data_IF_748247683725
#
_entry.id   IF_748247683725
#
_cell.length_a   1.000
_cell.length_b   1.000
_cell.length_c   1.000
_cell.angle_alpha   90.00
_cell.angle_beta   90.00
_cell.angle_gamma   90.00
#
_symmetry.space_group_name_H-M   'P 1'
#
loop_
_entity.id
_entity.type
_entity.pdbx_description
1 polymer ?
#
# COMPACT_ATOMS: atom_id res chain seq x y z
N UNK A 1 9.86 -40.67 -30.14
CA UNK A 1 9.57 -40.75 -28.08
C UNK A 1 9.51 -39.39 -27.95
N UNK A 2 8.58 -39.16 -26.96
CA UNK A 2 8.03 -37.22 -26.77
C UNK A 2 8.76 -37.03 -25.55
N UNK A 3 8.27 -35.82 -25.07
CA UNK A 3 8.87 -35.24 -23.83
C UNK A 3 10.71 -34.46 -23.36
N UNK A 4 10.37 -32.59 -23.35
CA UNK A 4 9.07 -31.99 -23.09
C UNK A 4 10.03 -30.62 -23.72
N UNK A 5 9.28 -30.15 -24.57
CA UNK A 5 8.73 -28.69 -24.72
C UNK A 5 7.64 -28.56 -24.22
N UNK A 6 7.88 -27.42 -23.29
CA UNK A 6 6.73 -26.48 -22.89
C UNK A 6 7.08 -25.80 -21.56
N UNK A 7 6.72 -24.66 -21.76
CA UNK A 7 6.50 -23.49 -20.83
C UNK A 7 7.81 -22.38 -20.70
N UNK A 8 7.59 -21.50 -21.85
CA UNK A 8 7.82 -20.09 -21.97
C UNK A 8 7.42 -19.02 -22.60
N UNK A 9 6.49 -19.21 -23.18
CA UNK A 9 5.38 -18.55 -24.03
C UNK A 9 3.84 -19.01 -24.12
N UNK A 10 3.59 -18.32 -22.89
CA UNK A 10 2.44 -18.05 -22.31
C UNK A 10 2.26 -17.27 -20.80
N UNK A 11 2.30 -16.11 -20.97
CA UNK A 11 1.73 -15.36 -19.89
C UNK A 11 1.37 -14.02 -19.99
N UNK A 12 1.02 -13.43 -21.46
CA UNK A 12 0.90 -12.29 -21.58
C UNK A 12 -1.18 -12.39 -21.89
N UNK A 13 -1.56 -12.71 -20.61
CA UNK A 13 -3.34 -12.63 -20.75
C UNK A 13 -3.41 -13.15 -19.46
N UNK A 14 -4.00 -12.14 -19.53
CA UNK A 14 -5.27 -12.34 -17.69
C UNK A 14 -4.32 -12.51 -16.41
N UNK A 15 -4.01 -11.56 -15.84
CA UNK A 15 -4.56 -11.62 -13.87
C UNK A 15 -5.72 -10.01 -13.94
N UNK A 16 -6.75 -10.68 -13.59
CA UNK A 16 -8.29 -9.93 -12.95
C UNK A 16 -8.46 -8.37 -12.93
N UNK A 17 -9.81 -8.17 -13.79
CA UNK A 17 -11.04 -8.53 -13.70
C UNK A 17 -11.39 -8.65 -11.73
N UNK A 18 -11.30 -7.58 -11.45
CA UNK A 18 -12.50 -7.17 -10.37
C UNK A 18 -13.36 -6.48 -11.11
N UNK A 19 -14.70 -6.76 -10.34
CA UNK A 19 -15.53 -6.02 -11.05
C UNK A 19 -16.12 -4.12 -10.26
N UNK A 20 -15.97 -3.49 -11.14
CA UNK A 20 -16.75 -2.32 -10.88
C UNK A 20 -17.92 -1.86 -12.25
N UNK A 21 -18.83 -1.96 -12.08
CA UNK A 21 -20.39 -1.03 -13.04
C UNK A 21 -19.13 0.13 -13.01
N UNK A 22 -18.95 0.42 -14.21
CA UNK A 22 -19.28 1.74 -14.28
C UNK A 22 -20.48 1.96 -15.65
N UNK A 23 -21.51 2.79 -15.37
CA UNK A 23 -22.64 3.30 -16.11
C UNK A 23 -22.06 4.45 -16.96
N UNK A 24 -22.55 4.66 -18.13
CA UNK A 24 -22.37 5.04 -19.54
C UNK A 24 -23.58 6.59 -18.85
N UNK A 25 -22.45 7.48 -18.12
CA UNK A 25 -22.48 8.68 -17.88
C UNK A 25 -23.00 9.78 -18.82
N UNK A 26 -24.10 9.61 -19.68
CA UNK A 26 -25.20 10.77 -19.97
C UNK A 26 -25.30 11.43 -19.15
N UNK A 27 -24.72 12.50 -18.72
CA UNK A 27 -25.23 13.87 -17.97
C UNK A 27 -24.08 14.44 -16.90
N UNK A 28 -23.96 15.67 -17.70
CA UNK A 28 -23.22 16.72 -17.06
C UNK A 28 -23.28 17.08 -15.89
N UNK A 29 -22.09 17.15 -14.29
CA UNK A 29 -22.91 17.25 -12.98
C UNK A 29 -23.30 18.24 -12.85
N UNK A 30 -23.76 18.61 -11.90
CA UNK A 30 -24.29 19.74 -11.38
C UNK A 30 -23.11 20.93 -10.81
N UNK A 31 -22.98 22.36 -11.17
CA UNK A 31 -21.99 23.10 -10.24
C UNK A 31 -22.73 23.24 -8.86
N UNK A 32 -22.07 23.10 -7.61
CA UNK A 32 -22.58 23.48 -6.70
C UNK A 32 -22.38 25.29 -6.78
N UNK A 33 -23.13 26.16 -6.44
CA UNK A 33 -22.60 27.26 -5.65
C UNK A 33 -22.70 27.31 -4.43
N UNK A 34 -22.37 28.32 -3.51
CA UNK A 34 -22.11 28.74 -2.20
C UNK A 34 -22.82 28.99 -1.56
N UNK A 35 -24.45 29.09 -2.56
CA UNK A 35 -25.32 29.98 -2.01
C UNK A 35 -26.64 29.59 -1.33
N UNK A 36 -26.89 28.46 -1.96
CA UNK A 36 -28.12 27.68 -1.63
C UNK A 36 -29.55 28.00 -2.37
N UNK A 37 -28.97 28.58 -3.60
CA UNK A 37 -30.39 29.15 -4.24
C UNK A 37 -30.59 28.39 -5.21
N UNK A 38 -31.61 27.55 -6.21
CA UNK A 38 -32.03 27.58 -6.86
C UNK A 38 -32.38 28.09 -8.08
N UNK A 39 -31.33 27.76 -8.80
CA UNK A 39 -32.03 28.58 -10.25
C UNK A 39 -32.46 28.16 -11.06
N UNK A 40 -33.91 27.96 -11.90
CA UNK A 40 -34.34 27.23 -12.06
C UNK A 40 -33.78 28.10 -13.37
N UNK A 41 -33.09 26.78 -14.64
CA UNK A 41 -32.70 26.60 -15.75
C UNK A 41 -34.00 27.12 -16.71
N UNK A 42 -34.55 28.27 -17.34
CA UNK A 42 -35.23 28.60 -18.09
C UNK A 42 -34.81 28.04 -19.46
N UNK A 43 -34.51 27.12 -20.36
CA UNK A 43 -34.26 27.42 -21.58
C UNK A 43 -35.35 27.75 -22.02
N UNK A 44 -34.77 28.65 -22.74
CA UNK A 44 -36.25 29.76 -23.78
C UNK A 44 -35.69 28.31 -24.96
N UNK A 45 -36.96 27.55 -25.17
CA UNK A 45 -37.21 27.27 -26.37
C UNK A 45 -37.59 27.66 -27.97
N UNK A 46 -36.14 27.84 -28.53
CA UNK A 46 -35.99 27.76 -29.41
C UNK A 46 -37.16 27.39 -30.77
N UNK A 47 -38.02 28.28 -30.32
CA UNK A 47 -39.05 28.37 -31.76
C UNK A 47 -38.52 29.14 -32.51
N UNK A 48 -37.72 28.39 -33.29
CA UNK A 48 -37.47 29.01 -34.85
C UNK A 48 -38.46 28.24 -35.89
N UNK A 49 -39.58 28.94 -35.48
CA UNK A 49 -40.85 29.06 -36.35
C UNK A 49 -40.66 30.18 -37.53
N UNK A 50 -40.35 29.45 -38.32
CA UNK A 50 -40.22 30.13 -40.13
C UNK A 50 -41.55 30.61 -39.91
N UNK A 51 -40.90 32.31 -39.78
CA UNK A 51 -41.59 33.65 -40.60
C UNK A 51 -42.02 33.43 -42.11
N UNK A 52 -41.50 32.50 -43.02
CA UNK A 52 -41.34 31.65 -44.05
C UNK A 52 -42.86 30.98 -44.05
N UNK A 53 -42.86 29.93 -42.77
CA UNK A 53 -44.42 29.09 -42.96
C UNK A 53 -45.25 29.84 -42.77
N UNK A 54 -44.93 30.84 -42.49
CA UNK A 54 -46.43 31.72 -42.03
C UNK A 54 -46.97 32.77 -43.19
N UNK A 55 -46.14 33.17 -43.89
CA UNK A 55 -46.51 33.67 -45.04
C UNK A 55 -46.62 32.63 -45.88
N UNK A 56 -46.47 31.19 -46.39
CA UNK A 56 -46.91 30.53 -47.24
C UNK A 56 -48.49 30.09 -47.16
N UNK A 57 -48.87 29.81 -45.04
CA UNK A 57 -50.07 29.62 -45.10
C UNK A 57 -51.28 30.70 -45.53
N UNK A 58 -50.43 31.92 -45.33
CA UNK A 58 -51.56 33.05 -45.85
C UNK A 58 -51.93 33.19 -47.58
N UNK A 59 -50.67 32.66 -47.91
CA UNK A 59 -50.68 33.06 -49.43
C UNK A 59 -51.41 31.67 -49.77
N UNK A 60 -51.36 30.50 -49.74
CA UNK A 60 -52.27 29.21 -50.05
C UNK A 60 -53.93 29.29 -49.61
N UNK A 61 -53.82 30.53 -48.54
CA UNK A 61 -55.35 30.45 -48.12
C UNK A 61 -56.21 31.85 -49.45
N UNK A 62 -55.44 32.33 -49.74
CA UNK A 62 -55.48 33.46 -50.67
C UNK A 62 -55.90 33.20 -51.86
N UNK A 63 -55.47 32.01 -52.45
CA UNK A 63 -55.02 31.01 -53.90
C UNK A 63 -56.75 30.16 -53.69
N UNK A 64 -56.89 29.10 -52.54
CA UNK A 64 -58.16 28.61 -52.28
C UNK A 64 -59.13 29.09 -52.65
N UNK A 65 -59.30 30.88 -52.14
CA UNK A 65 -60.79 31.85 -52.23
C UNK A 65 -60.81 31.98 -53.32
N UNK A 66 -60.12 32.37 -54.77
CA UNK A 66 -60.01 32.45 -55.97
C UNK A 66 -60.37 31.57 -56.67
N UNK A 67 -60.18 30.43 -56.22
CA UNK A 67 -60.59 29.12 -57.46
C UNK A 67 -62.04 28.88 -56.74
N UNK A 68 -62.91 28.93 -55.84
CA UNK A 68 -63.82 28.62 -55.67
C UNK A 68 -65.10 29.85 -55.76
N UNK A 69 -64.78 30.79 -56.27
CA UNK A 69 -65.26 32.18 -56.93
C UNK A 69 -65.47 32.25 -58.66
N UNK A 70 -64.40 31.40 -59.27
CA UNK A 70 -64.47 31.55 -60.60
C UNK A 70 -65.55 30.33 -61.45
N UNK A 71 -65.84 29.38 -60.48
CA UNK A 71 -66.31 28.06 -60.88
C UNK A 71 -68.43 27.94 -60.63
N UNK A 72 -68.65 29.38 -60.56
CA UNK A 72 -70.40 29.11 -60.77
C UNK A 72 -71.14 30.40 -61.66
N UNK A 73 -71.55 29.37 -62.99
CA UNK A 73 -72.56 30.32 -63.36
C UNK A 73 -72.23 31.07 -65.21
N UNK A 74 -71.57 29.82 -65.78
CA UNK A 74 -71.87 30.20 -67.72
C UNK A 74 -73.54 29.26 -67.41
N UNK A 75 -74.44 30.15 -67.51
CA UNK A 75 -75.73 29.23 -67.86
C UNK A 75 -76.73 30.46 -67.72
N UNK A 76 -77.30 30.36 -69.21
CA UNK A 76 -78.36 31.49 -69.43
C UNK A 76 -79.80 31.71 -69.08
N UNK A 77 -80.12 33.06 -69.37
CA UNK A 77 -81.92 33.47 -68.78
C UNK A 77 -81.78 34.09 -67.69
N UNK A 78 -82.19 35.13 -68.52
CA UNK A 78 -82.63 36.64 -68.11
C UNK A 78 -84.03 35.82 -66.87
N UNK A 79 -83.91 36.99 -65.91
CA UNK A 79 -84.72 38.69 -66.37
C UNK A 79 -84.87 39.27 -65.86
N UNK A 80 -85.21 40.80 -66.18
CA UNK A 80 -85.13 42.25 -65.45
C UNK A 80 -85.71 42.27 -64.39
N UNK A 81 -84.22 41.93 -63.09
CA UNK A 81 -84.66 42.24 -61.66
C UNK A 81 -83.14 42.76 -61.44
N UNK A 82 -82.25 42.60 -61.91
CA UNK A 82 -80.81 42.76 -61.25
C UNK A 82 -79.98 44.49 -61.30
N UNK A 83 -80.80 45.31 -61.82
CA UNK A 83 -80.13 46.55 -62.33
C UNK A 83 -80.19 47.23 -60.59
N UNK A 84 -80.64 46.84 -59.65
CA UNK A 84 -80.69 47.45 -58.14
C UNK A 84 -79.75 46.90 -57.24
N UNK A 85 -79.07 45.44 -57.55
CA UNK A 85 -78.81 44.74 -56.89
C UNK A 85 -76.91 45.25 -57.50
N UNK A 86 -76.36 45.45 -58.53
CA UNK A 86 -75.22 45.71 -58.67
C UNK A 86 -74.54 47.30 -58.48
N UNK A 87 -76.08 48.50 -58.19
CA UNK A 87 -75.94 49.43 -58.10
C UNK A 87 -75.40 49.55 -56.50
N UNK A 88 -76.12 48.88 -55.81
CA UNK A 88 -76.03 48.88 -54.44
C UNK A 88 -74.38 48.21 -53.97
N UNK A 89 -73.88 47.54 -54.22
CA UNK A 89 -72.54 47.08 -54.10
C UNK A 89 -71.58 47.93 -54.83
N UNK A 90 -71.76 48.21 -56.06
CA UNK A 90 -70.83 49.45 -56.79
C UNK A 90 -70.79 50.95 -55.63
N UNK A 91 -72.06 51.09 -54.76
CA UNK A 91 -71.45 52.16 -54.09
C UNK A 91 -70.74 51.89 -52.62
N UNK A 92 -71.11 50.72 -52.16
CA UNK A 92 -70.47 49.65 -50.75
C UNK A 92 -69.29 49.50 -50.96
N UNK A 93 -68.48 49.93 -52.74
CA UNK A 93 -67.05 49.12 -52.72
C UNK A 93 -66.22 50.88 -52.97
N UNK A 94 -67.35 51.35 -53.33
CA UNK A 94 -66.32 53.02 -53.19
C UNK A 94 -66.37 53.85 -52.61
N UNK A 95 -67.76 53.19 -51.22
CA UNK A 95 -67.30 54.07 -50.30
C UNK A 95 -66.53 53.55 -49.35
N UNK A 96 -66.06 52.00 -49.06
CA UNK A 96 -65.48 51.74 -48.52
C UNK A 96 -63.91 51.78 -49.16
N UNK A 97 -63.77 52.36 -50.10
CA UNK A 97 -62.38 52.21 -51.01
C UNK A 97 -61.99 53.94 -50.44
N UNK A 98 -63.11 54.74 -50.29
CA UNK A 98 -63.19 56.18 -50.08
C UNK A 98 -63.08 56.15 -48.93
N UNK A 99 -63.30 55.56 -47.50
CA UNK A 99 -62.98 55.23 -46.34
C UNK A 99 -61.70 54.91 -46.17
N UNK A 100 -61.24 53.69 -46.85
CA UNK A 100 -59.69 53.28 -47.02
C UNK A 100 -58.81 54.40 -47.36
N UNK A 101 -58.83 55.28 -47.89
CA UNK A 101 -58.16 56.64 -48.58
C UNK A 101 -58.31 57.68 -47.68
N UNK A 102 -59.28 57.96 -46.26
CA UNK A 102 -59.20 58.59 -45.56
C UNK A 102 -58.89 58.09 -44.26
N UNK A 103 -58.31 56.94 -44.15
CA UNK A 103 -57.68 56.24 -42.54
C UNK A 103 -55.89 56.19 -43.13
N UNK A 104 -55.84 55.91 -44.41
CA UNK A 104 -54.47 56.34 -44.79
C UNK A 104 -53.69 57.28 -43.96
N UNK A 105 -54.10 58.05 -43.61
CA UNK A 105 -53.25 59.40 -43.32
C UNK A 105 -53.04 59.16 -41.60
N UNK A 106 -51.74 58.62 -41.40
CA UNK A 106 -51.81 58.82 -39.53
C UNK A 106 -51.74 60.19 -39.53
N UNK A 107 -52.40 60.24 -38.30
CA UNK A 107 -51.94 61.70 -37.42
C UNK A 107 -50.66 62.26 -36.90
N UNK A 108 -50.17 63.63 -37.61
CA UNK A 108 -48.91 64.21 -37.29
C UNK A 108 -48.54 63.71 -36.07
N UNK A 109 -48.88 63.58 -35.06
CA UNK A 109 -48.43 63.15 -33.74
C UNK A 109 -47.48 61.40 -33.71
N UNK A 110 -48.40 60.85 -34.45
CA UNK A 110 -47.74 59.24 -34.15
C UNK A 110 -46.63 59.44 -35.42
N UNK A 111 -46.42 60.02 -36.61
CA UNK A 111 -45.18 60.48 -37.48
C UNK A 111 -43.74 60.97 -35.85
N UNK A 112 -44.37 61.93 -35.35
CA UNK A 112 -43.52 62.27 -34.29
C UNK A 112 -43.32 61.28 -33.59
N UNK A 113 -44.14 60.59 -32.63
CA UNK A 113 -43.55 59.93 -32.10
C UNK A 113 -42.90 58.53 -32.38
N UNK A 114 -43.30 57.95 -34.01
CA UNK A 114 -42.72 56.83 -34.59
C UNK A 114 -41.16 57.34 -34.67
N UNK A 115 -40.55 58.94 -35.43
CA UNK A 115 -39.36 59.25 -35.29
C UNK A 115 -38.68 59.47 -33.79
N UNK A 116 -39.23 59.45 -32.65
CA UNK A 116 -38.82 60.08 -31.33
C UNK A 116 -38.51 58.12 -31.07
N UNK A 117 -38.85 57.28 -31.35
CA UNK A 117 -38.82 55.68 -31.16
C UNK A 117 -37.97 55.69 -31.88
N UNK A 118 -37.62 56.07 -33.38
CA UNK A 118 -36.20 55.47 -34.26
C UNK A 118 -35.02 56.30 -33.43
N UNK A 119 -35.48 57.47 -32.79
CA UNK A 119 -34.36 57.96 -32.17
C UNK A 119 -33.80 57.24 -31.25
N UNK A 120 -34.77 57.12 -29.89
CA UNK A 120 -34.46 56.22 -29.38
C UNK A 120 -33.42 54.94 -29.39
N UNK A 121 -34.45 54.51 -30.08
CA UNK A 121 -33.81 53.16 -30.85
C UNK A 121 -32.37 53.11 -31.56
N UNK A 122 -32.06 54.22 -32.15
CA UNK A 122 -30.73 54.50 -32.88
C UNK A 122 -29.69 55.11 -31.65
N UNK A 123 -30.22 55.65 -30.46
CA UNK A 123 -29.05 55.63 -28.95
C UNK A 123 -29.16 54.67 -28.40
N UNK A 124 -30.21 53.66 -28.50
CA UNK A 124 -29.92 52.40 -27.31
C UNK A 124 -28.61 51.32 -28.24
N UNK A 125 -28.99 51.81 -29.68
CA UNK A 125 -27.90 50.83 -30.96
C UNK A 125 -26.28 51.29 -30.48
N UNK A 126 -26.24 52.53 -30.26
CA UNK A 126 -24.90 53.22 -30.31
C UNK A 126 -24.05 53.15 -28.92
N UNK A 127 -25.14 52.98 -27.88
CA UNK A 127 -24.50 52.69 -26.70
C UNK A 127 -24.58 51.52 -26.26
N UNK A 128 -24.95 50.46 -26.76
CA UNK A 128 -24.62 49.24 -27.03
C UNK A 128 -23.41 48.74 -27.71
N UNK A 129 -23.55 49.32 -28.76
CA UNK A 129 -22.28 49.22 -29.57
C UNK A 129 -20.90 49.67 -29.08
N UNK A 130 -20.95 51.22 -27.96
CA UNK A 130 -20.06 51.55 -27.16
C UNK A 130 -19.74 50.85 -26.18
N UNK A 131 -20.27 49.67 -25.36
CA UNK A 131 -20.24 49.15 -24.08
C UNK A 131 -20.07 47.63 -24.82
N UNK A 132 -20.39 47.35 -26.04
CA UNK A 132 -19.96 46.31 -26.57
C UNK A 132 -17.97 46.63 -26.63
N UNK A 133 -17.73 47.36 -27.59
CA UNK A 133 -16.65 48.01 -27.76
C UNK A 133 -15.60 47.73 -26.83
N UNK A 134 -15.92 48.37 -25.72
CA UNK A 134 -15.79 48.57 -24.30
C UNK A 134 -15.20 47.44 -23.56
N UNK A 135 -15.96 46.48 -23.52
CA UNK A 135 -15.85 45.35 -23.49
C UNK A 135 -14.97 44.12 -23.64
N UNK A 136 -14.94 44.65 -25.21
CA UNK A 136 -13.41 43.60 -25.99
C UNK A 136 -12.10 44.19 -25.95
N UNK A 137 -11.99 45.88 -25.86
CA UNK A 137 -10.96 46.18 -25.41
C UNK A 137 -10.70 45.67 -23.38
N UNK A 138 -11.34 45.32 -22.82
CA UNK A 138 -11.00 44.97 -21.42
C UNK A 138 -10.86 43.47 -21.66
N UNK A 139 -11.01 43.18 -22.77
CA UNK A 139 -10.85 41.65 -22.76
C UNK A 139 -9.76 41.63 -23.53
N UNK A 140 -9.53 41.63 -24.78
CA UNK A 140 -8.14 42.04 -24.96
C UNK A 140 -6.94 41.94 -24.02
N UNK A 141 -7.44 43.24 -23.31
CA UNK A 141 -6.27 43.59 -22.44
C UNK A 141 -5.61 42.12 -20.90
N UNK A 142 -7.07 42.18 -20.94
CA UNK A 142 -7.18 40.94 -19.64
C UNK A 142 -6.32 39.06 -20.20
N UNK A 143 -7.26 38.94 -22.06
CA UNK A 143 -6.12 38.05 -22.65
C UNK A 143 -4.78 38.45 -22.37
N UNK A 144 -4.06 39.14 -22.79
CA UNK A 144 -2.44 39.86 -22.67
C UNK A 144 -2.07 40.10 -21.34
N UNK A 145 -2.75 40.46 -20.53
CA UNK A 145 -2.43 39.93 -19.25
C UNK A 145 -2.07 38.58 -18.57
N UNK A 146 -2.65 37.93 -19.02
CA UNK A 146 -2.99 36.35 -18.65
C UNK A 146 -2.20 35.91 -19.79
N UNK A 147 -1.40 35.79 -21.03
CA UNK A 147 -0.42 35.31 -21.28
C UNK A 147 0.86 35.80 -20.83
N UNK A 148 1.03 36.91 -20.05
CA UNK A 148 2.18 37.48 -20.08
C UNK A 148 2.28 36.69 -18.73
N UNK A 149 1.36 36.47 -17.71
CA UNK A 149 1.45 36.04 -16.39
C UNK A 149 1.70 34.44 -16.59
N UNK A 150 1.39 33.75 -17.88
CA UNK A 150 1.50 32.14 -18.13
C UNK A 150 3.18 32.24 -18.52
N UNK A 151 3.77 32.85 -18.92
CA UNK A 151 5.30 33.27 -19.25
C UNK A 151 6.10 33.23 -17.93
N UNK A 152 5.62 34.18 -17.10
CA UNK A 152 6.43 34.30 -15.73
C UNK A 152 6.39 32.79 -15.03
N UNK A 153 5.15 32.43 -15.03
CA UNK A 153 4.85 30.76 -14.38
C UNK A 153 5.82 29.66 -15.22
N UNK A 154 5.97 30.06 -16.79
CA UNK A 154 6.65 28.55 -17.18
C UNK A 154 8.14 28.77 -16.99
N UNK A 155 8.45 30.07 -17.20
CA UNK A 155 9.64 30.56 -16.36
C UNK A 155 10.03 30.46 -14.96
N UNK A 156 9.25 30.21 -14.13
CA UNK A 156 9.29 30.16 -12.62
C UNK A 156 9.57 28.34 -12.60
N UNK A 157 8.75 28.15 -13.01
CA UNK A 157 8.57 26.34 -13.81
C UNK A 157 9.70 25.75 -13.91
N UNK A 158 10.46 26.27 -15.30
CA UNK A 158 11.44 25.97 -15.87
C UNK A 158 12.58 26.15 -14.67
N UNK A 159 13.03 27.15 -13.71
CA UNK A 159 13.80 27.50 -12.76
C UNK A 159 13.94 26.37 -11.71
N UNK A 160 12.37 25.93 -11.16
CA UNK A 160 12.15 25.08 -9.97
C UNK A 160 12.59 23.59 -10.73
N UNK A 161 12.60 23.16 -11.63
CA UNK A 161 13.07 21.77 -12.06
C UNK A 161 14.02 21.99 -12.75
N UNK A 162 14.80 22.54 -13.23
CA UNK A 162 16.81 22.96 -13.02
C UNK A 162 17.34 22.79 -11.90
N UNK A 163 16.79 23.40 -10.81
CA UNK A 163 16.93 23.32 -9.34
C UNK A 163 17.10 22.35 -8.82
N UNK A 164 15.75 21.53 -9.19
CA UNK A 164 15.19 19.69 -8.64
C UNK A 164 16.36 18.66 -9.31
N UNK A 165 16.61 18.94 -10.69
CA UNK A 165 17.64 18.20 -11.60
C UNK A 165 18.82 18.40 -11.01
N UNK A 166 19.78 19.39 -10.58
CA UNK A 166 20.50 19.91 -10.00
C UNK A 166 20.97 19.39 -8.48
N UNK A 167 20.00 19.15 -7.50
CA UNK A 167 19.94 18.74 -6.30
C UNK A 167 20.00 17.34 -6.58
N UNK A 168 19.38 16.93 -7.81
CA UNK A 168 19.32 15.10 -7.81
C UNK A 168 20.74 14.64 -8.52
N UNK A 169 21.30 15.37 -8.76
CA UNK A 169 22.93 14.91 -9.88
C UNK A 169 23.78 15.19 -8.59
N UNK A 170 23.72 16.04 -7.49
CA UNK A 170 24.41 16.34 -6.33
C UNK A 170 24.18 15.13 -5.39
N UNK A 171 23.05 14.17 -5.55
CA UNK A 171 22.52 13.63 -3.96
C UNK A 171 23.22 12.27 -4.96
N UNK A 172 23.22 12.42 -6.03
CA UNK A 172 23.67 10.72 -6.71
C UNK A 172 25.31 10.48 -6.91
N UNK A 173 25.91 12.07 -6.96
CA UNK A 173 27.26 12.11 -6.64
C UNK A 173 27.99 11.79 -5.46
N UNK A 174 26.63 12.69 -4.54
CA UNK A 174 27.57 11.88 -3.16
C UNK A 174 26.86 10.81 -2.70
N UNK A 175 26.08 9.91 -3.49
CA UNK A 175 25.73 8.19 -2.99
C UNK A 175 26.85 7.67 -3.66
N UNK A 176 27.30 7.87 -5.11
CA UNK A 176 28.46 7.23 -5.76
C UNK A 176 29.97 7.15 -4.64
N UNK A 177 29.97 8.80 -4.56
CA UNK A 177 31.49 8.43 -3.51
C UNK A 177 31.54 7.91 -2.32
N UNK A 178 30.20 7.51 -1.49
CA UNK A 178 30.26 7.07 -0.52
C UNK A 178 30.29 5.68 -0.80
N UNK A 179 29.52 5.05 -1.70
CA UNK A 179 29.73 3.83 -2.75
C UNK A 179 31.25 3.39 -2.85
N UNK A 180 32.05 4.28 -3.63
CA UNK A 180 33.68 3.90 -3.38
C UNK A 180 34.29 4.27 -1.88
N UNK A 181 33.75 4.05 -1.41
CA UNK A 181 34.79 4.82 0.06
C UNK A 181 34.50 3.12 0.43
N UNK A 182 32.79 2.97 0.54
CA UNK A 182 32.46 1.60 1.09
C UNK A 182 33.16 0.64 0.22
N UNK A 183 33.43 0.24 -1.29
CA UNK A 183 34.45 -0.38 -2.10
C UNK A 183 35.54 -0.50 -1.82
N UNK A 184 36.06 0.63 -0.87
CA UNK A 184 37.50 0.44 -0.76
C UNK A 184 37.45 -0.01 0.64
N UNK A 185 36.44 0.01 1.48
CA UNK A 185 36.96 -0.27 2.65
C UNK A 185 36.72 -1.97 2.74
N UNK A 186 35.76 -2.57 1.77
CA UNK A 186 35.47 -3.92 1.60
C UNK A 186 37.21 -4.54 1.11
N UNK A 187 37.28 -4.06 -0.07
CA UNK A 187 38.57 -4.48 -0.69
C UNK A 187 39.96 -4.29 0.08
N UNK A 188 39.99 -3.29 1.21
CA UNK A 188 40.65 -3.41 2.62
C UNK A 188 40.77 -4.65 3.72
N UNK A 189 39.63 -5.26 3.97
CA UNK A 189 38.92 -6.19 4.63
C UNK A 189 39.29 -7.03 3.81
N UNK A 190 38.92 -7.16 2.54
CA UNK A 190 39.38 -8.67 1.69
C UNK A 190 40.38 -9.23 1.90
N UNK A 191 41.38 -8.31 2.24
CA UNK A 191 42.77 -8.42 1.71
C UNK A 191 43.15 -9.14 3.42
N UNK A 192 42.66 -8.59 4.46
CA UNK A 192 42.68 -8.85 5.44
C UNK A 192 42.47 -10.20 6.28
N UNK A 193 41.47 -10.52 5.41
CA UNK A 193 40.63 -11.42 5.20
C UNK A 193 41.23 -12.72 4.57
N UNK A 194 41.71 -12.49 3.20
CA UNK A 194 42.14 -13.64 2.75
C UNK A 194 43.73 -13.90 3.37
N UNK A 195 44.11 -13.17 4.13
CA UNK A 195 45.37 -13.78 5.07
C UNK A 195 45.40 -14.51 6.29
N UNK A 196 44.16 -14.01 6.67
CA UNK A 196 43.28 -14.51 8.14
C UNK A 196 43.22 -16.41 7.94
N UNK A 197 42.64 -16.76 6.91
CA UNK A 197 41.81 -17.50 6.04
C UNK A 197 43.19 -18.70 5.85
N UNK A 198 44.69 -18.05 5.24
CA UNK A 198 45.53 -18.67 4.73
C UNK A 198 46.33 -19.16 5.82
N UNK A 199 46.50 -18.20 6.63
CA UNK A 199 47.11 -18.45 8.41
C UNK A 199 46.28 -19.47 8.73
N UNK A 200 45.07 -19.47 8.73
CA UNK A 200 43.99 -20.58 9.75
C UNK A 200 44.30 -22.10 8.85
N UNK A 201 44.69 -21.87 7.46
CA UNK A 201 44.88 -22.89 6.88
C UNK A 201 46.13 -23.68 7.21
N UNK A 202 46.81 -22.82 7.06
CA UNK A 202 48.62 -23.52 7.41
C UNK A 202 48.07 -24.13 8.80
N UNK A 203 47.85 -23.43 9.77
CA UNK A 203 47.51 -23.90 11.19
C UNK A 203 46.88 -25.50 11.25
N UNK A 204 45.74 -25.63 10.51
CA UNK A 204 44.94 -26.04 10.37
C UNK A 204 46.14 -27.37 9.78
N UNK A 205 46.72 -27.44 9.22
CA UNK A 205 47.62 -28.53 8.44
C UNK A 205 49.24 -29.14 9.02
N UNK A 206 49.47 -28.01 9.65
CA UNK A 206 50.36 -28.26 11.05
C UNK A 206 49.99 -29.35 11.79
N UNK A 207 48.79 -29.43 12.04
CA UNK A 207 47.96 -29.49 13.15
C UNK A 207 47.82 -30.93 12.54
N UNK A 208 47.33 -31.39 12.15
CA UNK A 208 47.03 -32.50 10.68
C UNK A 208 48.15 -33.30 10.69
N UNK A 209 49.53 -32.74 10.44
CA UNK A 209 50.73 -33.25 10.23
C UNK A 209 51.13 -33.74 11.70
N UNK A 210 50.99 -33.29 12.61
CA UNK A 210 51.59 -33.37 13.80
C UNK A 210 50.91 -34.61 14.82
N UNK A 211 49.54 -34.73 14.25
CA UNK A 211 48.68 -35.73 14.40
C UNK A 211 48.53 -36.84 13.72
N UNK A 212 49.29 -36.91 12.53
CA UNK A 212 49.63 -38.18 12.06
C UNK A 212 51.38 -38.96 12.64
N UNK A 213 51.90 -37.69 12.71
CA UNK A 213 53.02 -38.33 13.17
C UNK A 213 53.79 -38.72 14.38
N UNK A 214 52.60 -38.25 15.57
CA UNK A 214 52.49 -39.00 17.04
C UNK A 214 51.44 -40.18 16.54
N UNK A 215 50.25 -39.68 15.66
CA UNK A 215 49.67 -41.58 15.62
C UNK A 215 50.53 -42.39 15.15
N UNK A 216 51.24 -42.57 14.12
CA UNK A 216 52.80 -43.40 13.72
C UNK A 216 53.62 -43.43 14.73
N UNK A 217 54.18 -43.06 15.71
CA UNK A 217 54.81 -43.10 16.69
C UNK A 217 54.00 -44.33 17.91
N UNK A 218 52.79 -43.82 18.56
CA UNK A 218 51.75 -44.50 19.00
C UNK A 218 51.96 -46.32 18.77
N UNK A 219 51.29 -46.12 16.95
CA UNK A 219 51.76 -47.35 16.42
C UNK A 219 52.84 -48.27 16.39
N UNK A 220 53.88 -47.26 16.27
CA UNK A 220 55.71 -48.27 16.36
C UNK A 220 55.51 -49.01 17.90
N UNK A 221 55.42 -47.83 19.34
CA UNK A 221 55.36 -47.84 20.55
C UNK A 221 54.66 -49.18 21.15
N UNK A 222 53.26 -49.41 20.34
CA UNK A 222 51.97 -50.24 20.51
C UNK A 222 52.74 -51.89 19.92
N UNK A 223 53.10 -51.78 19.03
CA UNK A 223 53.82 -52.84 18.40
C UNK A 223 55.02 -53.29 18.88
N UNK A 224 55.72 -52.40 19.40
CA UNK A 224 57.10 -52.84 20.28
C UNK A 224 56.51 -53.86 21.92
N UNK A 225 55.69 -53.03 22.18
CA UNK A 225 55.09 -52.91 23.52
C UNK A 225 54.14 -54.27 23.23
N UNK A 226 53.22 -55.15 22.67
CA UNK A 226 52.29 -55.82 21.80
C UNK A 226 53.95 -57.23 21.75
N UNK A 227 54.89 -57.06 21.22
CA UNK A 227 56.33 -57.88 20.87
C UNK A 227 56.72 -58.11 22.29
N UNK A 228 56.90 -57.17 23.43
CA UNK A 228 57.09 -57.51 24.97
C UNK A 228 56.14 -58.37 25.77
N UNK A 229 55.34 -58.13 25.51
CA UNK A 229 54.46 -59.09 25.87
C UNK A 229 53.69 -59.76 26.03
N UNK A 230 53.63 -60.33 24.03
CA UNK A 230 53.87 -61.83 23.75
C UNK A 230 55.12 -62.28 24.45
N UNK A 231 56.06 -61.88 24.64
CA UNK A 231 57.34 -62.96 25.21
C UNK A 231 57.55 -63.18 26.43
N UNK A 232 56.48 -62.35 27.36
CA UNK A 232 56.59 -62.26 28.49
C UNK A 232 55.25 -63.84 28.69
N UNK A 233 54.40 -63.49 28.10
CA UNK A 233 53.33 -64.57 27.84
C UNK A 233 53.69 -65.74 27.15
N UNK A 234 54.95 -65.62 26.47
CA UNK A 234 55.27 -67.06 26.23
C UNK A 234 56.59 -67.92 27.65
N UNK A 235 57.18 -66.76 28.62
CA UNK A 235 57.98 -67.07 29.90
C UNK A 235 56.81 -67.70 30.76
N UNK A 236 55.65 -66.96 30.96
CA UNK A 236 54.92 -66.94 32.06
C UNK A 236 53.56 -67.86 31.45
N UNK A 237 53.54 -68.27 30.19
CA UNK A 237 52.60 -69.76 29.89
C UNK A 237 52.56 -70.76 30.66
N UNK A 238 51.75 -70.54 31.87
CA UNK A 238 52.00 -71.96 32.62
C UNK A 238 51.17 -73.18 31.85
N UNK A 239 51.77 -74.17 31.42
CA UNK A 239 50.97 -75.04 30.75
C UNK A 239 50.72 -76.22 31.82
N UNK A 240 49.37 -75.74 32.78
CA UNK A 240 48.60 -76.27 33.52
C UNK A 240 47.37 -77.28 32.74
N UNK A 241 47.40 -78.86 32.96
CA UNK A 241 46.48 -79.47 32.57
C UNK A 241 45.11 -79.43 33.05
N UNK A 242 44.36 -79.54 32.25
CA UNK A 242 42.95 -79.34 32.91
C UNK A 242 42.32 -80.10 33.58
N UNK A 243 42.31 -79.46 34.96
CA UNK A 243 42.17 -79.76 36.25
C UNK A 243 39.82 -79.62 36.87
N UNK A 244 39.05 -80.31 35.72
CA UNK A 244 37.86 -79.83 36.51
C UNK A 244 37.01 -79.24 37.49
N UNK A 245 38.11 -80.18 39.05
CA UNK A 245 37.83 -80.24 40.67
C UNK A 245 37.84 -78.71 40.76
N UNK A 246 38.87 -78.07 40.22
CA UNK A 246 39.29 -76.72 40.51
C UNK A 246 38.39 -75.78 39.59
N UNK A 247 38.32 -76.10 38.32
CA UNK A 247 37.38 -75.32 37.57
C UNK A 247 35.95 -75.24 38.46
N UNK A 248 35.08 -75.86 38.92
CA UNK A 248 34.40 -76.25 39.70
C UNK A 248 34.06 -75.69 41.00
N UNK A 249 35.14 -75.64 41.40
CA UNK A 249 35.35 -75.11 42.84
C UNK A 249 35.75 -73.83 43.07
N UNK A 250 34.61 -73.28 44.28
CA UNK A 250 34.65 -71.87 44.33
C UNK A 250 35.68 -71.47 45.23
N UNK A 251 35.59 -70.29 44.27
CA UNK A 251 37.48 -70.19 44.52
C UNK A 251 37.49 -68.98 46.24
N UNK A 252 38.34 -68.54 46.60
CA UNK A 252 38.69 -68.23 47.70
C UNK A 252 38.19 -66.57 47.71
N UNK A 253 37.70 -65.76 46.51
CA UNK A 253 37.49 -64.44 46.64
C UNK A 253 35.83 -64.75 46.47
N UNK A 254 35.62 -65.89 45.73
CA UNK A 254 33.64 -66.20 45.81
C UNK A 254 33.09 -66.48 46.97
N UNK A 255 34.15 -67.15 48.20
CA UNK A 255 33.89 -67.57 49.49
C UNK A 255 33.81 -66.25 50.15
N UNK A 256 34.80 -65.29 50.01
CA UNK A 256 34.86 -64.19 50.56
C UNK A 256 33.78 -63.47 50.21
N UNK A 257 33.10 -63.28 49.05
CA UNK A 257 32.25 -62.49 48.81
C UNK A 257 30.96 -63.03 49.41
N UNK A 258 30.75 -64.44 49.65
CA UNK A 258 29.75 -65.08 49.98
C UNK A 258 29.43 -64.92 51.28
N UNK A 259 30.17 -64.61 51.75
CA UNK A 259 30.56 -64.97 53.89
C UNK A 259 31.03 -66.13 54.43
N UNK A 260 31.07 -66.54 53.74
CA UNK A 260 31.57 -68.36 54.12
C UNK A 260 32.72 -68.37 54.74
N UNK A 261 32.70 -68.24 55.53
CA UNK A 261 33.80 -68.34 56.80
C UNK A 261 34.40 -66.96 57.76
N UNK A 262 33.66 -66.11 57.33
CA UNK A 262 33.67 -64.73 58.43
C UNK A 262 32.73 -64.85 59.26
N UNK A 263 33.29 -64.88 60.57
CA UNK A 263 32.44 -64.79 61.81
C UNK A 263 31.23 -63.45 61.74
N UNK A 264 31.45 -62.39 60.91
CA UNK A 264 30.78 -61.83 60.19
C UNK A 264 29.20 -61.70 59.33
N UNK A 265 28.68 -62.62 59.73
CA UNK A 265 27.72 -62.99 59.13
C UNK A 265 26.99 -61.47 58.53
N UNK A 266 26.56 -61.84 57.21
CA UNK A 266 26.48 -60.88 56.32
C UNK A 266 24.97 -59.84 57.31
N UNK A 267 25.11 -58.83 57.74
CA UNK A 267 24.41 -57.72 58.34
C UNK A 267 23.27 -57.40 57.41
N UNK A 268 22.53 -58.12 57.46
CA UNK A 268 20.88 -57.91 56.00
C UNK A 268 20.36 -56.45 56.60
N UNK A 269 20.84 -55.64 57.30
CA UNK A 269 20.30 -54.36 57.97
C UNK A 269 21.60 -53.09 56.93
N UNK A 270 22.49 -53.62 56.51
CA UNK A 270 23.40 -52.39 55.63
C UNK A 270 22.24 -51.99 54.22
N UNK A 271 21.45 -50.77 54.30
CA UNK A 271 20.59 -50.14 52.98
C UNK A 271 21.50 -50.49 52.13
N UNK A 272 20.35 -51.01 50.36
CA UNK A 272 20.94 -51.31 49.12
C UNK A 272 21.23 -49.70 48.59
N UNK A 273 20.80 -49.35 48.94
CA UNK A 273 21.39 -47.78 48.60
C UNK A 273 21.63 -46.63 49.92
N UNK A 274 22.73 -45.54 49.62
CA UNK A 274 23.27 -44.91 50.10
C UNK A 274 21.93 -43.41 49.83
N UNK A 275 21.71 -43.26 50.98
CA UNK A 275 20.79 -41.73 50.84
C UNK A 275 21.51 -40.72 51.25
N UNK A 276 21.66 -40.04 49.80
CA UNK A 276 22.51 -39.07 49.27
C UNK A 276 21.12 -37.35 49.67
N UNK A 277 20.99 -37.34 51.03
CA UNK A 277 20.07 -36.66 51.43
C UNK A 277 20.95 -34.84 52.46
N UNK A 278 20.34 -34.36 52.74
CA UNK A 278 20.89 -32.96 52.94
C UNK A 278 21.20 -33.29 54.21
N UNK A 279 22.04 -32.71 55.11
CA UNK A 279 22.03 -33.06 56.44
C UNK A 279 21.88 -31.97 57.42
N UNK A 280 21.36 -31.83 58.11
CA UNK A 280 20.68 -30.92 59.18
C UNK A 280 21.56 -29.67 59.09
N UNK A 281 23.08 -30.13 59.67
CA UNK A 281 23.95 -28.94 59.20
C UNK A 281 23.67 -28.17 57.97
N UNK A 282 23.77 -28.81 56.64
CA UNK A 282 24.11 -28.24 55.76
C UNK A 282 22.55 -27.87 55.47
N UNK A 283 21.35 -27.87 55.88
CA UNK A 283 20.23 -27.08 55.61
C UNK A 283 20.34 -25.44 56.57
N UNK A 284 20.67 -25.77 57.74
CA UNK A 284 21.05 -24.92 58.50
C UNK A 284 22.39 -24.07 57.77
N UNK A 285 23.33 -24.46 57.53
CA UNK A 285 24.21 -23.56 56.97
C UNK A 285 23.52 -22.01 55.80
N UNK A 286 22.08 -22.73 55.06
CA UNK A 286 21.81 -21.41 54.34
C UNK A 286 21.67 -20.21 55.21
N UNK A 287 22.25 -18.72 54.94
CA UNK A 287 21.77 -17.89 55.68
C UNK A 287 20.34 -17.31 55.61
N UNK A 288 19.76 -17.29 54.86
CA UNK A 288 18.29 -17.38 54.32
C UNK A 288 17.45 -17.74 55.23
N UNK A 289 17.73 -19.13 55.79
CA UNK A 289 17.08 -19.87 56.74
C UNK A 289 17.22 -20.04 58.02
N UNK A 290 18.53 -19.34 58.14
CA UNK A 290 19.21 -19.21 59.74
C UNK A 290 18.01 -17.52 60.27
N UNK A 291 17.86 -16.82 59.49
CA UNK A 291 17.38 -15.85 59.27
C UNK A 291 15.74 -15.56 59.70
N UNK A 292 15.36 -16.68 58.72
CA UNK A 292 14.50 -17.05 58.89
C UNK A 292 13.58 -17.56 60.22
N UNK A 293 14.46 -18.51 60.83
CA UNK A 293 14.46 -19.64 61.89
C UNK A 293 13.82 -18.18 63.10
N UNK A 294 15.26 -17.31 62.93
CA UNK A 294 15.24 -16.48 63.75
C UNK A 294 13.81 -15.48 64.07
N UNK A 295 13.46 -14.94 62.74
CA UNK A 295 12.51 -14.07 62.55
C UNK A 295 11.28 -15.08 63.16
N UNK A 296 10.94 -16.52 63.09
CA UNK A 296 9.79 -17.03 63.56
C UNK A 296 10.17 -17.49 65.19
N UNK A 297 11.29 -17.31 65.80
CA UNK A 297 11.48 -17.58 67.27
C UNK A 297 11.29 -16.25 67.87
N UNK A 298 11.37 -15.14 67.04
CA UNK A 298 10.85 -13.70 67.54
C UNK A 298 9.65 -13.07 67.15
N UNK A 299 8.72 -14.32 66.53
CA UNK A 299 7.26 -14.24 66.27
C UNK A 299 7.01 -13.22 65.06
N UNK A 300 8.20 -12.67 64.35
CA UNK A 300 8.22 -11.59 63.26
C UNK A 300 7.78 -11.55 61.89
N UNK A 301 8.35 -13.40 62.07
CA UNK A 301 8.16 -13.99 60.17
C UNK A 301 7.14 -13.36 59.14
N UNK A 302 6.05 -12.53 59.83
CA UNK A 302 4.68 -12.12 58.76
C UNK A 302 4.63 -10.76 58.91
N UNK A 303 5.70 -10.02 59.23
CA UNK A 303 5.92 -8.38 59.09
C UNK A 303 6.15 -8.31 57.93
N UNK A 304 5.59 -6.95 57.42
CA UNK A 304 6.26 -6.37 55.89
C UNK A 304 7.85 -6.24 55.74
N UNK A 305 8.48 -5.74 56.86
CA UNK A 305 9.74 -5.83 56.91
C UNK A 305 10.31 -7.21 56.65
N UNK A 306 10.09 -8.70 57.37
CA UNK A 306 10.17 -9.46 57.06
C UNK A 306 10.35 -10.08 55.02
N UNK A 307 9.37 -10.03 55.08
CA UNK A 307 8.90 -10.02 53.19
C UNK A 307 9.86 -9.09 52.25
N UNK A 308 9.98 -8.17 53.19
CA UNK A 308 10.97 -7.36 52.51
C UNK A 308 12.32 -7.80 52.28
N UNK A 309 13.01 -8.61 53.52
CA UNK A 309 14.37 -8.67 53.44
C UNK A 309 14.86 -10.08 52.84
N UNK A 310 13.96 -11.01 53.08
CA UNK A 310 14.02 -12.16 52.98
C UNK A 310 14.75 -12.69 51.37
N UNK A 311 13.74 -11.94 50.64
CA UNK A 311 14.33 -11.97 49.25
C UNK A 311 16.04 -11.42 48.63
N UNK A 312 15.99 -10.38 49.47
CA UNK A 312 17.44 -9.68 49.54
C UNK A 312 18.47 -10.10 50.05
N UNK A 313 18.28 -11.26 50.82
CA UNK A 313 19.45 -12.13 51.32
C UNK A 313 20.19 -13.22 50.12
N UNK A 314 21.36 -13.08 49.94
CA UNK A 314 22.03 -14.10 49.00
C UNK A 314 21.78 -15.43 49.47
N UNK A 315 21.80 -16.34 48.44
CA UNK A 315 21.56 -17.97 49.15
C UNK A 315 23.67 -17.97 49.23
N UNK A 316 23.62 -19.20 50.12
CA UNK A 316 25.09 -19.74 50.21
C UNK A 316 26.10 -20.07 48.71
N UNK A 317 25.00 -20.27 47.85
CA UNK A 317 25.65 -20.96 46.73
C UNK A 317 25.07 -20.21 45.43
N UNK A 318 25.68 -18.61 44.85
CA UNK A 318 25.11 -18.17 43.69
C UNK A 318 24.33 -19.14 42.63
N UNK A 319 23.08 -18.98 41.78
CA UNK A 319 22.70 -19.84 40.64
C UNK A 319 24.23 -19.91 39.48
N UNK A 320 24.43 -20.84 39.01
CA UNK A 320 25.33 -21.33 38.05
C UNK A 320 25.03 -20.12 36.67
N UNK A 321 26.17 -19.60 36.14
CA UNK A 321 26.20 -18.83 34.68
C UNK A 321 25.30 -18.53 33.84
N UNK A 322 24.66 -19.91 33.46
CA UNK A 322 24.40 -20.27 32.76
C UNK A 322 22.79 -19.87 33.24
N UNK A 323 22.27 -20.24 34.48
CA UNK A 323 20.94 -20.07 34.79
C UNK A 323 20.68 -18.43 35.32
N UNK A 324 21.53 -17.53 34.69
CA UNK A 324 21.49 -15.90 35.11
C UNK A 324 20.58 -15.29 34.13
N UNK A 325 19.59 -15.42 34.60
CA UNK A 325 18.10 -14.48 34.11
C UNK A 325 18.58 -12.93 33.38
N UNK A 326 18.87 -12.45 32.50
CA UNK A 326 19.12 -11.17 31.76
C UNK A 326 17.69 -10.43 32.23
N UNK A 327 16.55 -11.20 32.41
CA UNK A 327 15.38 -10.27 32.70
C UNK A 327 15.52 -9.25 33.80
N UNK A 328 16.34 -9.12 34.50
CA UNK A 328 16.37 -8.10 35.89
C UNK A 328 17.38 -7.66 36.33
N UNK A 329 18.06 -7.43 35.10
CA UNK A 329 19.78 -6.60 34.66
C UNK A 329 19.00 -5.62 34.29
N UNK A 330 19.36 -4.81 35.30
CA UNK A 330 18.69 -2.90 35.30
C UNK A 330 20.58 -2.49 34.58
#
# INVERSE_FOLDING_TARGET
MYGLVFLSKLNREWIGLEEHLVYPDWYPPPVLTLDGSCIHENKPIFCGFSLELREKAESELLSVAKDELGGLVNNVGAPESDAVAMKTVYWCLFTQKAAFSQISVAPPQVLQWRAHQEEVTRLEMEISARRREKEEEKEKLWKKKKLLQREEKKKEIRKYLADKERKWQEMEMRDLRRLEELKKLMAEQSVKDRERVKYRQELLEKHLMEKKEVALQEALEEEERGKRLEALRKQVAIVAQFDPVRMMSDTVASKARMGIGTEEEFILQKPLFTLNTYNEQQIISDPRLRFELALREAGLHKTFYAKEILPKISPQKPPRKDMESTVFKI
#
